data_IF_319895634775
#
_entry.id   IF_319895634775
#
_cell.length_a   1.000
_cell.length_b   1.000
_cell.length_c   1.000
_cell.angle_alpha   90.00
_cell.angle_beta   90.00
_cell.angle_gamma   90.00
#
_symmetry.space_group_name_H-M   'P 1'
#
loop_
_entity.id
_entity.type
_entity.pdbx_description
1 polymer ?
#
# COMPACT_ATOMS: atom_id res chain seq x y z
N UNK A 1 -4.99 14.39 -10.02
CA UNK A 1 -5.00 12.45 -10.04
C UNK A 1 -3.80 12.68 -11.47
N UNK A 2 -3.55 13.32 -12.64
CA UNK A 2 -2.51 13.15 -13.78
C UNK A 2 -1.08 13.11 -13.35
N UNK A 3 -1.36 13.82 -12.10
CA UNK A 3 0.39 14.15 -11.44
C UNK A 3 1.22 13.23 -10.72
N UNK A 4 0.34 12.13 -10.05
CA UNK A 4 0.63 10.77 -9.60
C UNK A 4 1.13 10.06 -10.32
N UNK A 5 2.71 9.32 -10.91
CA UNK A 5 2.92 8.63 -11.05
C UNK A 5 3.49 7.38 -10.50
N UNK A 6 3.58 7.00 -9.08
CA UNK A 6 3.68 6.06 -8.09
C UNK A 6 3.20 5.96 -6.85
N UNK A 7 3.17 4.89 -6.59
CA UNK A 7 2.27 4.94 -4.83
C UNK A 7 3.59 4.05 -3.99
N UNK A 8 3.80 4.59 -2.66
CA UNK A 8 4.83 4.28 -2.13
C UNK A 8 4.14 3.64 -0.83
N UNK A 9 4.08 1.90 -0.37
CA UNK A 9 3.56 1.46 0.50
C UNK A 9 4.55 0.88 1.48
N UNK A 10 4.77 1.41 2.99
CA UNK A 10 5.43 0.51 3.88
C UNK A 10 4.86 0.41 5.20
N UNK A 11 5.61 -0.30 6.31
CA UNK A 11 5.49 -0.43 7.40
C UNK A 11 6.10 0.86 8.28
N UNK A 12 5.67 1.43 9.14
CA UNK A 12 6.34 2.49 9.69
C UNK A 12 6.38 2.39 11.64
N UNK A 13 7.47 2.67 12.23
CA UNK A 13 7.57 2.32 13.77
C UNK A 13 6.84 3.85 14.70
N UNK A 14 5.63 3.32 15.27
CA UNK A 14 5.03 4.16 15.96
C UNK A 14 5.90 4.65 17.15
N UNK A 15 6.15 5.49 17.45
CA UNK A 15 6.86 6.16 19.10
C UNK A 15 6.59 6.50 19.83
N UNK A 16 4.95 6.76 19.79
CA UNK A 16 3.73 7.35 21.01
C UNK A 16 3.47 9.25 20.72
N UNK A 17 4.83 9.46 20.25
CA UNK A 17 4.39 10.98 19.64
C UNK A 17 4.55 11.62 18.38
N UNK A 18 5.07 10.31 17.60
CA UNK A 18 5.27 10.66 16.01
C UNK A 18 5.87 9.01 15.62
N UNK A 19 5.10 9.07 14.00
CA UNK A 19 5.35 7.87 13.64
C UNK A 19 6.82 7.62 12.55
N UNK A 20 7.39 6.91 12.85
CA UNK A 20 8.85 7.14 12.02
C UNK A 20 9.08 6.21 10.64
N UNK A 21 9.21 6.15 9.96
CA UNK A 21 8.85 5.72 8.30
C UNK A 21 10.16 4.74 7.86
N UNK A 22 10.52 3.55 8.89
CA UNK A 22 11.22 3.15 8.98
C UNK A 22 11.42 1.87 8.25
N UNK A 23 10.11 1.94 7.70
CA UNK A 23 10.02 0.32 6.16
C UNK A 23 11.28 -0.98 6.32
N UNK A 24 10.93 -1.11 7.52
CA UNK A 24 11.09 -2.69 8.27
C UNK A 24 10.24 -3.48 8.51
N UNK A 25 8.81 -3.13 8.40
CA UNK A 25 7.47 -4.06 9.37
C UNK A 25 6.63 -3.72 8.43
N UNK A 26 5.79 -5.16 8.03
CA UNK A 26 4.97 -5.18 7.26
C UNK A 26 3.96 -3.91 7.19
N UNK A 27 3.34 -3.79 5.90
CA UNK A 27 2.46 -2.37 6.37
C UNK A 27 0.95 -2.35 6.69
N UNK A 28 0.87 -1.57 8.00
CA UNK A 28 -0.47 -1.83 8.83
C UNK A 28 -1.62 -1.67 8.29
N UNK A 29 -2.49 -2.48 9.05
CA UNK A 29 -3.85 -2.15 8.62
C UNK A 29 -5.14 -0.42 8.29
N UNK A 30 -4.26 0.38 8.86
CA UNK A 30 -4.37 1.86 8.27
C UNK A 30 -3.97 2.56 7.54
N UNK A 31 -2.47 1.90 6.82
CA UNK A 31 -2.22 2.78 5.67
C UNK A 31 -2.57 1.69 4.81
N UNK A 32 -3.39 0.22 4.81
CA UNK A 32 -4.35 -0.33 3.53
C UNK A 32 -5.36 0.64 3.32
N UNK A 33 -6.00 0.83 4.18
CA UNK A 33 -7.13 1.77 4.73
C UNK A 33 -6.89 3.10 3.18
N UNK A 34 -5.85 3.98 3.66
CA UNK A 34 -5.16 4.73 3.06
C UNK A 34 -5.18 4.60 1.61
N UNK A 35 -4.26 3.16 1.11
CA UNK A 35 -4.18 2.61 -0.29
C UNK A 35 -6.13 3.24 -0.48
N UNK A 36 -6.62 2.12 -0.16
CA UNK A 36 -8.00 2.02 -0.78
C UNK A 36 -8.25 3.79 -1.43
N UNK A 37 -8.26 4.32 -0.51
CA UNK A 37 -8.60 5.46 -0.88
C UNK A 37 -8.29 6.28 -1.85
N UNK A 38 -6.51 6.37 -1.91
CA UNK A 38 -5.82 6.66 -2.77
C UNK A 38 -6.13 6.57 -4.34
N UNK A 39 -6.38 4.59 -4.09
CA UNK A 39 -6.74 4.23 -5.65
C UNK A 39 -7.92 4.68 -6.08
N UNK A 40 -8.79 4.52 -5.33
CA UNK A 40 -10.64 5.18 -5.38
C UNK A 40 -10.42 6.60 -6.33
N UNK A 41 -9.63 7.66 -5.72
CA UNK A 41 -9.27 8.74 -6.46
C UNK A 41 -8.74 8.81 -7.34
N UNK A 42 -7.59 7.89 -7.60
CA UNK A 42 -6.43 7.96 -9.01
C UNK A 42 -6.83 7.21 -9.67
N UNK A 43 -7.59 5.93 -9.69
CA UNK A 43 -7.24 5.18 -10.53
C UNK A 43 -6.05 4.23 -10.46
N UNK A 44 -5.64 3.40 -11.31
CA UNK A 44 -4.62 2.64 -11.77
C UNK A 44 -4.08 3.72 -11.61
N UNK A 45 -2.77 3.19 -10.58
CA UNK A 45 -1.33 4.33 -10.52
C UNK A 45 -0.21 2.67 -10.11
N UNK A 46 1.09 2.85 -10.50
CA UNK A 46 2.35 2.11 -10.59
C UNK A 46 2.65 2.04 -8.79
N UNK A 47 2.41 0.67 -8.26
CA UNK A 47 2.79 0.87 -6.40
C UNK A 47 3.75 0.21 -6.18
N UNK A 48 4.54 0.44 -5.35
CA UNK A 48 5.52 -0.13 -4.62
C UNK A 48 5.59 -0.40 -3.25
N UNK A 49 5.49 -2.00 -2.78
CA UNK A 49 5.90 -1.67 -0.93
C UNK A 49 6.90 -1.82 -0.60
N UNK A 50 7.65 -1.11 -0.07
CA UNK A 50 8.79 -0.91 0.10
C UNK A 50 9.28 -1.88 1.64
N UNK A 51 10.65 -1.67 1.44
CA UNK A 51 11.70 -2.53 2.42
C UNK A 51 12.88 -2.23 2.20
N UNK A 52 13.20 -1.38 3.09
CA UNK A 52 14.32 -1.17 3.57
C UNK A 52 15.49 -1.38 4.65
N UNK A 53 14.97 -1.69 5.32
CA UNK A 53 16.09 -2.77 6.45
C UNK A 53 14.71 -3.89 6.87
N UNK A 54 15.97 -5.03 8.19
CA UNK A 54 15.19 -6.34 8.24
C UNK A 54 13.76 -6.86 7.38
N UNK A 55 14.91 -6.85 6.08
CA UNK A 55 13.59 -7.29 5.21
C UNK A 55 13.28 -9.12 5.22
N UNK A 56 12.10 -9.02 5.43
CA UNK A 56 11.59 -10.62 5.72
C UNK A 56 11.96 -11.91 4.89
N UNK A 57 11.53 -12.77 4.71
CA UNK A 57 11.77 -13.89 3.67
C UNK A 57 11.51 -13.71 1.87
N UNK A 58 11.64 -13.98 1.57
CA UNK A 58 10.74 -13.34 -0.27
C UNK A 58 9.85 -13.97 -0.15
N UNK A 59 8.81 -14.67 0.31
CA UNK A 59 7.47 -15.20 0.43
C UNK A 59 6.50 -14.17 1.42
N UNK A 60 7.14 -13.18 1.93
CA UNK A 60 6.85 -12.51 2.49
C UNK A 60 6.08 -11.13 2.21
N UNK A 61 7.48 -10.52 0.77
CA UNK A 61 7.76 -9.94 0.38
C UNK A 61 6.68 -9.54 -0.61
N UNK A 62 6.70 -11.00 -1.43
CA UNK A 62 5.40 -11.16 -2.46
C UNK A 62 4.31 -11.44 -2.05
N UNK A 63 3.83 -11.54 -0.63
CA UNK A 63 2.42 -11.55 -0.19
C UNK A 63 2.07 -10.26 0.07
N UNK A 64 2.70 -9.28 0.74
CA UNK A 64 2.38 -7.83 0.69
C UNK A 64 2.07 -7.17 -0.57
N UNK A 65 2.99 -7.68 -1.88
CA UNK A 65 3.00 -7.11 -3.16
C UNK A 65 1.54 -7.52 -4.05
N UNK A 66 1.26 -9.11 -3.70
CA UNK A 66 0.14 -9.58 -3.82
C UNK A 66 -1.36 -8.96 -3.33
N UNK A 67 -1.17 -8.55 -1.97
CA UNK A 67 -2.36 -7.83 -1.05
C UNK A 67 -2.39 -6.61 -2.16
N UNK A 68 -1.41 -5.64 -1.66
CA UNK A 68 -1.96 -4.31 -2.84
C UNK A 68 -1.83 -4.41 -4.14
N UNK A 69 -2.09 -5.60 -5.29
CA UNK A 69 -3.07 -6.09 -6.09
C UNK A 69 -4.21 -6.26 -5.96
N UNK A 70 -4.35 -6.82 -4.91
CA UNK A 70 -5.93 -7.83 -4.78
C UNK A 70 -6.73 -6.54 -4.29
N UNK A 71 -5.78 -5.69 -3.37
CA UNK A 71 -6.25 -4.17 -2.83
C UNK A 71 -6.68 -3.12 -4.03
N UNK A 72 -6.42 -3.01 -4.94
CA UNK A 72 -6.11 -2.66 -6.37
C UNK A 72 -7.22 -2.93 -6.90
N UNK A 73 -7.38 -4.15 -7.56
CA UNK A 73 -8.38 -4.82 -8.13
C UNK A 73 -9.82 -4.74 -7.17
N UNK A 74 -9.87 -4.75 -6.11
CA UNK A 74 -11.43 -4.65 -5.17
C UNK A 74 -11.74 -3.29 -5.33
N UNK A 75 -11.08 -2.47 -5.41
CA UNK A 75 -11.52 -1.03 -4.70
C UNK A 75 -11.58 -0.76 -6.70
N UNK A 76 -11.17 -0.90 -7.65
CA UNK A 76 -11.71 -0.51 -9.13
C UNK A 76 -12.78 -1.38 -9.65
N UNK A 77 -12.83 -2.56 -9.01
CA UNK A 77 -13.68 -3.74 -9.51
C UNK A 77 -15.71 -3.05 -9.01
N UNK A 78 -15.16 -2.57 -7.68
CA UNK A 78 -16.59 -2.12 -7.23
C UNK A 78 -16.87 -0.92 -7.90
N UNK A 79 -15.95 -0.31 -8.38
CA UNK A 79 -16.30 1.04 -9.22
C UNK A 79 -17.03 0.91 -10.50
N UNK A 80 -17.35 -0.08 -11.14
CA UNK A 80 -17.68 -1.11 -12.16
C UNK A 80 -19.43 -1.48 -12.24
N UNK A 81 -19.37 -2.00 -11.21
CA UNK A 81 -20.63 -2.63 -10.94
C UNK A 81 -21.71 -1.50 -10.15
N UNK A 82 -21.24 -0.64 -10.02
CA UNK A 82 -21.98 0.59 -9.29
C UNK A 82 -22.09 1.96 -10.30
N UNK A 83 -22.19 1.56 -11.95
CA UNK A 83 -21.98 2.65 -12.61
C UNK A 83 -22.79 1.81 -13.88
#
# INVERSE_FOLDING_TARGET
PARVGQIHLAGHSDKGTHLLDTHDTPVVPAVWRLYRRAVRRLGRVSTLVEWDDHIPALEIVLAEAERARAAEAEVLGAGALSA
#
